data_IF_376139744874
#
_entry.id   IF_376139744874
#
_cell.length_a   1.000
_cell.length_b   1.000
_cell.length_c   1.000
_cell.angle_alpha   90.00
_cell.angle_beta   90.00
_cell.angle_gamma   90.00
#
_symmetry.space_group_name_H-M   'P 1'
#
loop_
_entity.id
_entity.type
_entity.pdbx_description
1 polymer ?
#
# COMPACT_ATOMS: atom_id res chain seq x y z
N UNK A 1 35.49 -74.09 10.71
CA UNK A 1 34.92 -72.67 9.88
C UNK A 1 33.53 -72.26 9.75
N UNK A 2 33.27 -71.63 11.17
CA UNK A 2 31.73 -71.45 11.12
C UNK A 2 31.34 -70.11 11.07
N UNK A 3 31.73 -69.56 9.94
CA UNK A 3 31.13 -68.13 9.65
C UNK A 3 30.25 -67.97 8.44
N UNK A 4 29.09 -67.84 8.53
CA UNK A 4 28.05 -67.22 8.09
C UNK A 4 26.59 -66.44 8.70
N UNK A 5 26.54 -66.92 10.17
CA UNK A 5 24.65 -66.90 10.48
C UNK A 5 25.14 -64.91 10.95
N UNK A 6 26.00 -64.65 11.78
CA UNK A 6 26.15 -63.82 12.38
C UNK A 6 25.96 -62.34 11.31
N UNK A 7 27.32 -62.52 10.24
CA UNK A 7 26.97 -61.25 9.05
C UNK A 7 25.53 -61.50 8.56
N UNK A 8 25.12 -62.22 8.02
CA UNK A 8 23.70 -62.30 7.57
C UNK A 8 22.66 -61.34 8.08
N UNK A 9 22.47 -61.89 9.68
CA UNK A 9 21.97 -61.20 10.50
C UNK A 9 21.85 -59.49 10.46
N UNK A 10 23.18 -58.87 10.57
CA UNK A 10 23.61 -58.05 10.33
C UNK A 10 23.14 -57.08 9.72
N UNK A 11 23.46 -57.77 8.57
CA UNK A 11 22.85 -57.18 7.23
C UNK A 11 21.31 -56.64 6.86
N UNK A 12 20.71 -58.01 7.52
CA UNK A 12 19.07 -57.99 7.45
C UNK A 12 18.56 -56.74 8.33
N UNK A 13 19.04 -56.52 9.01
CA UNK A 13 19.10 -55.12 10.33
C UNK A 13 19.25 -54.04 9.74
N UNK A 14 20.43 -54.32 8.82
CA UNK A 14 21.01 -52.72 8.46
C UNK A 14 19.82 -52.86 7.17
N UNK A 15 19.72 -53.43 6.51
CA UNK A 15 18.47 -53.30 5.62
C UNK A 15 17.24 -52.56 5.72
N UNK A 16 16.80 -53.77 6.94
CA UNK A 16 15.26 -53.04 7.55
C UNK A 16 15.54 -51.49 8.62
N UNK A 17 16.35 -51.17 8.97
CA UNK A 17 16.84 -49.46 9.19
C UNK A 17 16.81 -48.47 8.37
N UNK A 18 17.78 -49.01 7.04
CA UNK A 18 17.38 -48.31 5.97
C UNK A 18 16.00 -48.14 5.26
N UNK A 19 15.41 -49.02 5.04
CA UNK A 19 13.81 -49.03 4.78
C UNK A 19 12.69 -48.28 5.91
N UNK A 20 13.18 -48.24 6.81
CA UNK A 20 12.48 -47.17 8.12
C UNK A 20 12.56 -45.76 7.69
N UNK A 21 14.17 -45.58 7.66
CA UNK A 21 14.96 -44.43 7.25
C UNK A 21 13.99 -43.82 6.21
N UNK A 22 14.24 -44.33 4.98
CA UNK A 22 13.67 -43.91 3.72
C UNK A 22 12.28 -43.15 4.03
N UNK A 23 11.31 -44.36 4.74
CA UNK A 23 10.01 -43.78 4.96
C UNK A 23 9.27 -43.04 6.14
N UNK A 24 10.45 -42.70 6.79
CA UNK A 24 10.39 -41.42 8.14
C UNK A 24 10.85 -40.35 6.36
N UNK A 25 11.58 -40.38 5.88
CA UNK A 25 12.46 -38.90 5.48
C UNK A 25 11.06 -38.72 4.50
N UNK A 26 10.36 -39.84 3.77
CA UNK A 26 9.27 -39.17 2.72
C UNK A 26 8.58 -38.89 3.64
N UNK A 27 7.87 -39.45 4.94
CA UNK A 27 7.02 -38.83 5.62
C UNK A 27 6.84 -37.56 6.17
N UNK A 28 8.59 -36.97 6.53
CA UNK A 28 8.63 -35.55 7.22
C UNK A 28 8.68 -35.21 5.81
N UNK A 29 9.03 -35.64 4.47
CA UNK A 29 9.07 -34.55 3.22
C UNK A 29 7.14 -34.09 2.99
N UNK A 30 6.27 -35.60 3.29
CA UNK A 30 4.91 -35.22 3.05
C UNK A 30 4.36 -34.23 4.21
N UNK A 31 4.83 -34.32 5.70
CA UNK A 31 3.99 -33.62 6.30
C UNK A 31 4.87 -31.94 5.96
N UNK A 32 5.92 -31.84 6.05
CA UNK A 32 6.15 -30.19 5.46
C UNK A 32 5.68 -29.48 4.10
N UNK A 33 5.53 -30.13 3.38
CA UNK A 33 4.91 -30.21 2.11
C UNK A 33 3.46 -29.82 2.29
N UNK A 34 2.74 -30.31 3.18
CA UNK A 34 1.20 -30.06 3.53
C UNK A 34 1.41 -29.33 4.72
N UNK A 35 1.99 -29.00 5.08
CA UNK A 35 2.19 -27.52 6.03
C UNK A 35 2.77 -26.41 5.42
N UNK A 36 3.55 -26.38 3.92
CA UNK A 36 3.25 -25.32 3.32
C UNK A 36 2.07 -24.70 2.83
N UNK A 37 1.47 -25.89 2.47
CA UNK A 37 0.33 -25.79 1.50
C UNK A 37 -0.73 -25.29 2.35
N UNK A 38 -0.71 -25.76 3.58
CA UNK A 38 -1.69 -25.17 4.81
C UNK A 38 -1.27 -23.80 4.94
N UNK A 39 -0.55 -23.18 4.73
CA UNK A 39 0.22 -22.11 5.09
C UNK A 39 -0.38 -20.77 4.40
N UNK A 40 -0.35 -21.66 2.74
CA UNK A 40 -0.43 -21.02 1.53
C UNK A 40 -1.21 -20.60 1.29
N UNK A 41 -2.19 -21.44 1.85
CA UNK A 41 -3.42 -21.70 1.46
C UNK A 41 -4.89 -20.62 2.31
N UNK A 42 -3.89 -20.79 3.58
CA UNK A 42 -4.16 -19.63 4.81
C UNK A 42 -4.50 -18.25 4.73
N UNK A 43 -2.77 -18.05 3.93
CA UNK A 43 -2.80 -16.43 3.26
C UNK A 43 -3.23 -16.38 2.40
N UNK A 44 -3.59 -16.95 0.86
CA UNK A 44 -4.59 -16.62 -0.26
C UNK A 44 -6.16 -16.63 0.57
N UNK A 45 -6.56 -17.32 1.33
CA UNK A 45 -7.69 -16.63 1.92
C UNK A 45 -7.72 -15.59 2.60
N UNK A 46 -6.56 -15.51 3.55
CA UNK A 46 -7.05 -13.67 3.87
C UNK A 46 -6.56 -12.88 3.10
N UNK A 47 -6.13 -12.83 2.44
CA UNK A 47 -5.73 -12.15 1.17
C UNK A 47 -7.03 -11.84 0.55
N UNK A 48 -7.53 -12.90 0.36
CA UNK A 48 -8.95 -12.77 -0.71
C UNK A 48 -10.30 -11.66 0.41
N UNK A 49 -10.09 -12.32 1.47
CA UNK A 49 -11.01 -11.74 2.55
C UNK A 49 -10.77 -9.83 2.97
N UNK A 50 -9.08 -9.80 2.84
CA UNK A 50 -8.92 -8.52 3.00
C UNK A 50 -9.06 -7.85 1.72
N UNK A 51 -9.20 -8.08 0.47
CA UNK A 51 -9.19 -7.35 -0.95
C UNK A 51 -11.58 -7.18 -0.84
N UNK A 52 -11.76 -8.82 -0.15
CA UNK A 52 -13.26 -8.46 -0.29
C UNK A 52 -13.41 -6.83 0.68
N UNK A 53 -12.78 -7.21 2.01
CA UNK A 53 -13.30 -5.86 2.80
C UNK A 53 -12.57 -4.53 2.41
N UNK A 54 -11.27 -4.57 1.63
CA UNK A 54 -11.16 -3.41 0.97
C UNK A 54 -12.00 -2.85 0.15
N UNK A 55 -12.74 -3.68 -0.88
CA UNK A 55 -13.50 -3.10 -2.08
C UNK A 55 -14.66 -3.15 -1.00
N UNK A 56 -15.11 -3.49 0.04
CA UNK A 56 -16.73 -3.00 0.51
C UNK A 56 -16.53 -1.87 1.66
N UNK A 57 -14.98 -1.63 1.97
CA UNK A 57 -14.85 -0.22 2.51
C UNK A 57 -14.97 0.49 1.03
N UNK A 58 -14.47 0.62 -0.22
CA UNK A 58 -14.63 1.13 -1.18
C UNK A 58 -15.97 1.51 -1.25
N UNK A 59 -16.76 0.38 -1.79
CA UNK A 59 -18.32 0.56 -1.42
C UNK A 59 -19.04 1.52 -0.68
N UNK A 60 -18.57 1.33 0.64
CA UNK A 60 -18.82 2.20 1.80
C UNK A 60 -18.90 3.49 1.65
N UNK A 61 -17.65 3.87 0.75
CA UNK A 61 -16.89 5.33 1.02
C UNK A 61 -17.52 5.89 -0.10
N UNK A 62 -17.58 5.24 -0.88
CA UNK A 62 -18.50 5.98 -2.65
C UNK A 62 -19.58 5.83 -2.74
N UNK A 63 -20.64 5.14 -1.37
CA UNK A 63 -22.16 5.34 -1.24
C UNK A 63 -23.18 4.98 -2.70
N UNK A 64 -22.41 4.01 -3.70
CA UNK A 64 -23.32 3.85 -4.68
C UNK A 64 -22.01 2.65 -5.79
N UNK A 65 -22.92 1.82 -6.19
CA UNK A 65 -22.13 1.04 -7.56
C UNK A 65 -21.94 2.18 -8.20
N UNK A 66 -20.86 2.56 -8.63
CA UNK A 66 -20.54 3.54 -9.84
C UNK A 66 -20.35 3.38 -11.29
N UNK A 67 -21.72 3.02 -11.52
CA UNK A 67 -21.52 3.12 -13.46
C UNK A 67 -22.21 4.97 -13.55
N UNK A 68 -21.03 5.55 -13.50
CA UNK A 68 -21.56 7.21 -14.30
C UNK A 68 -20.72 7.29 -15.66
N UNK A 69 -21.15 7.33 -16.31
CA UNK A 69 -20.66 7.53 -17.82
C UNK A 69 -20.31 9.53 -18.34
N UNK A 70 -18.83 9.70 -17.67
CA UNK A 70 -18.59 11.17 -18.00
C UNK A 70 -17.11 11.61 -17.21
N UNK A 71 -16.44 10.53 -17.09
CA UNK A 71 -15.04 11.03 -17.21
C UNK A 71 -13.91 9.44 -16.84
N UNK A 72 -12.95 9.31 -17.75
CA UNK A 72 -12.08 8.00 -17.78
C UNK A 72 -11.54 7.38 -16.60
N UNK A 73 -12.56 6.51 -15.90
CA UNK A 73 -12.82 5.78 -14.43
C UNK A 73 -11.68 4.40 -14.15
N UNK A 74 -11.19 4.13 -14.98
CA UNK A 74 -9.96 3.50 -15.26
C UNK A 74 -8.66 3.71 -14.87
N UNK A 75 -8.52 5.02 -14.75
CA UNK A 75 -7.02 5.30 -13.97
C UNK A 75 -7.21 5.79 -12.76
N UNK A 76 -8.10 6.53 -12.25
CA UNK A 76 -8.34 6.68 -10.50
C UNK A 76 -8.94 5.15 -9.92
N UNK A 77 -9.08 4.30 -10.40
CA UNK A 77 -9.73 2.65 -9.58
C UNK A 77 -8.59 2.26 -10.07
N UNK A 78 -7.39 2.24 -11.17
CA UNK A 78 -6.08 1.50 -10.96
C UNK A 78 -5.24 2.23 -10.19
N UNK A 79 -5.56 3.76 -10.20
CA UNK A 79 -4.46 4.49 -9.07
C UNK A 79 -4.90 3.59 -7.59
N UNK A 80 -5.76 3.48 -7.57
CA UNK A 80 -6.27 2.91 -6.02
C UNK A 80 -5.84 2.13 -5.53
N UNK A 81 -6.15 1.05 -6.85
CA UNK A 81 -5.73 -0.29 -6.50
C UNK A 81 -4.42 -0.75 -6.67
N UNK A 82 -3.33 0.08 -7.58
CA UNK A 82 -1.48 0.44 -7.07
C UNK A 82 -1.35 0.68 -5.75
N UNK A 83 -2.10 1.46 -5.33
CA UNK A 83 -1.49 2.01 -4.15
C UNK A 83 -2.20 0.48 -2.61
N UNK A 84 -3.08 -0.09 -2.98
CA UNK A 84 -3.66 -0.99 -2.03
C UNK A 84 -2.62 -2.18 -2.15
N UNK A 85 -2.40 -2.80 -3.83
CA UNK A 85 -1.37 -3.62 -3.28
C UNK A 85 -0.20 -3.12 -3.19
N UNK A 86 0.55 -1.84 -3.10
CA UNK A 86 1.56 -1.74 -2.17
C UNK A 86 1.72 -1.81 -0.74
N UNK A 87 0.07 -1.67 -0.50
CA UNK A 87 0.27 -1.56 1.13
C UNK A 87 -0.25 -2.71 1.66
N UNK A 88 -0.62 -3.52 0.64
CA UNK A 88 -0.79 -5.47 0.78
C UNK A 88 0.75 -5.73 1.66
N UNK A 89 1.33 -5.40 -0.03
CA UNK A 89 2.60 -6.11 -0.23
C UNK A 89 4.01 -5.50 1.04
N UNK A 90 3.21 -3.89 1.78
CA UNK A 90 4.14 -3.58 3.14
C UNK A 90 3.57 -4.30 4.22
N UNK A 91 2.19 -4.81 4.34
CA UNK A 91 1.94 -5.41 5.44
C UNK A 91 1.88 -6.73 5.38
N UNK A 92 2.31 -7.58 4.18
CA UNK A 92 2.48 -8.97 4.34
C UNK A 92 4.15 -8.88 4.70
N UNK A 93 4.83 -8.16 4.20
CA UNK A 93 6.71 -7.83 4.63
C UNK A 93 6.96 -7.42 5.95
N UNK A 94 5.68 -7.20 6.95
CA UNK A 94 5.67 -6.70 8.48
C UNK A 94 5.50 -7.65 8.90
N UNK A 95 4.48 -8.67 8.66
CA UNK A 95 4.19 -10.14 8.88
C UNK A 95 5.14 -10.91 8.71
N UNK A 96 6.02 -11.18 7.80
CA UNK A 96 6.86 -12.30 7.45
C UNK A 96 7.52 -12.50 8.42
N UNK A 97 7.75 -11.64 9.66
CA UNK A 97 8.98 -11.36 10.20
C UNK A 97 10.68 -11.09 9.82
N UNK A 98 10.78 -10.37 8.81
CA UNK A 98 12.17 -10.45 7.98
C UNK A 98 12.80 -9.37 9.12
N UNK A 99 13.80 -9.41 9.47
CA UNK A 99 14.22 -8.26 10.59
C UNK A 99 14.32 -6.74 9.90
N UNK A 100 13.95 -6.89 8.41
CA UNK A 100 13.48 -5.77 8.14
C UNK A 100 12.46 -5.55 7.41
N UNK A 101 11.84 -4.44 7.83
CA UNK A 101 10.33 -4.47 7.52
C UNK A 101 9.76 -4.25 6.23
N UNK A 102 10.60 -4.11 5.46
CA UNK A 102 10.53 -3.86 3.79
C UNK A 102 11.03 -4.71 2.58
N UNK A 103 11.29 -5.94 2.42
CA UNK A 103 12.08 -5.72 1.05
C UNK A 103 12.68 -5.26 0.27
N UNK A 104 13.52 -5.14 -0.17
CA UNK A 104 14.30 -4.04 -1.27
C UNK A 104 13.42 -4.06 -2.02
N UNK A 105 12.72 -4.81 -3.30
CA UNK A 105 11.86 -5.09 -3.85
C UNK A 105 10.59 -4.56 -3.59
N UNK A 106 10.14 -4.28 -2.55
CA UNK A 106 8.95 -3.50 -2.34
C UNK A 106 9.33 -1.68 -1.76
N UNK A 107 10.84 -1.56 -1.33
CA UNK A 107 11.10 -0.45 -1.09
C UNK A 107 11.35 0.18 -2.62
N UNK A 108 11.80 -0.60 -3.79
CA UNK A 108 11.80 -0.06 -5.35
C UNK A 108 10.65 0.36 -6.03
N UNK A 109 9.96 -0.89 -5.65
CA UNK A 109 8.79 -0.43 -6.54
C UNK A 109 7.70 0.57 -5.44
N UNK A 110 7.46 1.02 -4.59
CA UNK A 110 7.53 1.90 -3.55
C UNK A 110 7.92 3.33 -4.02
N UNK A 111 9.19 3.19 -4.50
CA UNK A 111 10.40 4.47 -5.27
C UNK A 111 10.03 4.35 -6.54
N UNK A 112 9.89 3.64 -7.44
CA UNK A 112 9.40 3.84 -8.65
C UNK A 112 7.99 4.50 -8.77
N UNK A 113 7.03 3.63 -8.06
CA UNK A 113 5.42 4.31 -7.65
C UNK A 113 5.27 6.07 -7.37
N UNK A 114 6.49 6.63 -6.86
CA UNK A 114 6.54 8.23 -6.20
C UNK A 114 7.20 8.45 -7.35
N UNK A 115 8.46 8.33 -8.37
CA UNK A 115 9.24 8.63 -8.85
C UNK A 115 8.94 9.94 -10.02
N UNK A 116 7.98 9.33 -10.12
CA UNK A 116 6.32 10.53 -11.29
C UNK A 116 5.96 11.28 -10.59
N UNK A 117 6.88 12.38 -9.94
CA UNK A 117 6.39 13.16 -8.74
C UNK A 117 4.87 14.40 -9.43
N UNK A 118 4.97 14.37 -11.24
CA UNK A 118 3.98 15.07 -11.32
C UNK A 118 2.74 14.89 -11.81
N UNK A 119 3.18 12.62 -12.16
CA UNK A 119 1.61 12.01 -12.00
C UNK A 119 1.79 11.70 -10.87
N UNK A 120 2.26 11.92 -9.40
CA UNK A 120 1.23 11.54 -8.55
C UNK A 120 0.98 12.23 -7.79
N UNK A 121 1.43 13.86 -8.14
CA UNK A 121 0.73 15.11 -7.36
C UNK A 121 -1.00 15.30 -8.63
N UNK A 122 -0.91 14.50 -9.38
CA UNK A 122 -2.04 14.81 -10.58
C UNK A 122 -2.77 13.64 -10.12
N UNK A 123 -2.23 12.62 -10.25
CA UNK A 123 -3.49 11.52 -9.18
C UNK A 123 -3.74 11.77 -7.92
N UNK A 124 -2.93 12.45 -6.91
CA UNK A 124 -3.66 12.67 -5.81
C UNK A 124 -4.31 13.64 -5.77
N UNK A 125 -4.48 14.75 -6.36
CA UNK A 125 -5.46 15.93 -7.12
C UNK A 125 -7.11 14.80 -7.31
N UNK A 126 -6.79 14.47 -8.19
CA UNK A 126 -7.71 13.96 -8.94
C UNK A 126 -8.72 13.02 -7.64
N UNK A 127 -7.89 11.93 -7.16
CA UNK A 127 -8.04 11.34 -5.48
C UNK A 127 -9.08 12.39 -4.96
N UNK A 128 -8.40 13.16 -4.74
CA UNK A 128 -9.61 14.10 -3.61
C UNK A 128 -10.59 15.04 -4.50
N UNK A 129 -10.97 15.56 -5.47
CA UNK A 129 -11.59 15.80 -6.34
C UNK A 129 -12.80 15.02 -6.14
N UNK A 130 -12.42 13.80 -6.23
CA UNK A 130 -14.02 12.88 -5.70
C UNK A 130 -14.07 12.38 -4.63
N UNK A 131 -12.99 12.26 -3.64
CA UNK A 131 -13.60 11.79 -2.45
C UNK A 131 -13.79 13.20 -1.42
N UNK A 132 -13.20 14.50 -1.55
CA UNK A 132 -13.79 15.37 -1.01
C UNK A 132 -13.66 16.73 -1.98
N UNK A 133 -15.04 16.56 -2.82
CA UNK A 133 -15.62 17.21 -3.89
C UNK A 133 -15.37 19.35 -3.23
N UNK A 134 -16.07 19.01 -1.99
CA UNK A 134 -16.29 20.54 -1.67
C UNK A 134 -14.96 21.16 -0.84
N UNK A 135 -14.20 20.49 -0.68
CA UNK A 135 -12.70 20.87 -0.38
C UNK A 135 -11.98 21.37 -1.29
N UNK A 136 -11.86 20.53 -2.81
CA UNK A 136 -11.53 20.91 -4.00
C UNK A 136 -11.97 22.30 -4.66
N UNK A 137 -13.13 22.25 -4.36
CA UNK A 137 -14.21 23.13 -5.00
C UNK A 137 -13.84 24.44 -4.13
N UNK A 138 -13.77 24.11 -2.92
CA UNK A 138 -12.96 25.80 -1.75
C UNK A 138 -11.89 25.85 -2.68
N UNK A 139 -10.65 24.74 -2.25
CA UNK A 139 -9.77 25.75 -2.90
C UNK A 139 -9.68 26.25 -4.35
N UNK A 140 -10.49 25.56 -5.64
CA UNK A 140 -10.91 26.02 -7.05
C UNK A 140 -11.31 27.69 -6.98
N UNK A 141 -12.22 27.75 -6.06
CA UNK A 141 -13.59 29.21 -5.68
C UNK A 141 -12.30 30.30 -5.34
N UNK A 142 -11.02 30.20 -4.77
CA UNK A 142 -9.78 30.88 -4.52
C UNK A 142 -8.71 30.88 -5.42
N UNK A 143 -8.91 30.34 -6.51
CA UNK A 143 -8.34 30.42 -8.25
C UNK A 143 -6.96 30.14 -8.17
N UNK A 144 -7.31 28.85 -7.32
CA UNK A 144 -6.20 27.76 -7.32
C UNK A 144 -6.27 27.44 -8.80
N UNK A 145 -4.90 26.78 -9.04
CA UNK A 145 -4.61 25.84 -10.52
C UNK A 145 -5.19 24.26 -10.08
N UNK A 146 -5.18 23.79 -10.76
CA UNK A 146 -5.05 21.98 -10.61
C UNK A 146 -3.80 21.66 -10.04
N UNK A 147 -2.36 22.14 -10.18
CA UNK A 147 -1.23 22.27 -9.55
C UNK A 147 -1.41 22.26 -8.12
N UNK A 148 -1.94 23.54 -7.67
CA UNK A 148 -2.06 24.21 -6.76
C UNK A 148 -2.85 23.66 -5.90
N UNK A 149 -3.90 22.90 -6.24
CA UNK A 149 -5.01 22.38 -5.35
C UNK A 149 -4.13 21.11 -5.14
N UNK A 150 -3.34 20.53 -6.09
CA UNK A 150 -2.73 18.84 -5.95
C UNK A 150 -1.27 19.47 -4.50
N UNK A 151 -1.03 20.10 -4.89
CA UNK A 151 -0.10 20.61 -4.12
C UNK A 151 -0.83 20.66 -2.44
N UNK A 152 -1.47 21.59 -2.21
CA UNK A 152 -2.43 21.46 -1.31
C UNK A 152 -3.19 20.31 -1.05
N UNK A 153 -3.45 19.30 -1.63
CA UNK A 153 -3.52 17.25 -1.46
C UNK A 153 -2.32 17.13 -0.56
N UNK A 154 -0.77 17.09 -0.43
CA UNK A 154 0.23 16.64 -0.60
C UNK A 154 -0.09 16.85 1.30
N UNK A 155 -0.41 18.24 1.33
CA UNK A 155 -0.55 18.73 3.09
C UNK A 155 -1.69 18.34 3.29
N UNK A 156 -2.93 17.94 2.46
CA UNK A 156 -4.25 16.70 3.35
C UNK A 156 -3.60 15.41 3.93
N UNK A 157 -2.87 14.93 2.75
CA UNK A 157 -2.07 13.33 3.37
C UNK A 157 -0.70 13.53 4.44
N UNK A 158 -0.46 15.04 5.03
CA UNK A 158 -0.33 15.28 6.14
C UNK A 158 1.32 15.52 6.02
N UNK A 159 1.84 15.66 4.89
CA UNK A 159 2.89 15.55 4.71
C UNK A 159 3.42 17.43 5.35
N UNK A 160 4.44 17.66 5.41
CA UNK A 160 5.12 18.85 5.83
C UNK A 160 5.85 19.62 4.68
N UNK A 161 5.57 21.23 4.64
CA UNK A 161 6.03 21.91 3.62
C UNK A 161 7.94 21.86 3.25
N UNK A 162 8.74 21.63 4.05
CA UNK A 162 10.00 20.77 3.91
C UNK A 162 10.15 19.43 3.31
N UNK A 163 9.31 18.74 3.61
CA UNK A 163 9.13 17.21 2.73
C UNK A 163 8.49 17.53 1.30
N UNK A 164 7.00 18.48 1.41
CA UNK A 164 6.79 18.53 -0.07
C UNK A 164 8.21 18.93 -0.83
N UNK A 165 8.47 20.22 -0.32
CA UNK A 165 9.27 20.83 -1.52
C UNK A 165 10.58 20.19 -1.73
N UNK A 166 11.28 18.96 -0.87
CA UNK A 166 12.37 17.71 -1.45
C UNK A 166 11.36 17.02 -1.94
N UNK A 167 10.18 16.50 -2.09
CA UNK A 167 9.89 15.38 -3.01
C UNK A 167 9.51 16.16 -4.54
N UNK A 168 9.39 17.64 -4.46
CA UNK A 168 8.72 18.21 -5.78
C UNK A 168 10.00 18.65 -6.10
N UNK A 169 11.63 18.70 -5.63
CA UNK A 169 12.26 18.96 -6.40
C UNK A 169 12.67 20.64 -6.78
N UNK A 170 11.69 21.49 -6.53
CA UNK A 170 11.58 22.45 -6.41
C UNK A 170 12.26 23.28 -4.99
N UNK A 171 13.36 23.69 -5.29
CA UNK A 171 13.79 24.76 -4.26
C UNK A 171 13.39 26.10 -4.27
N UNK A 172 12.29 26.36 -3.63
CA UNK A 172 11.47 27.39 -3.10
C UNK A 172 10.02 26.67 -2.61
N UNK A 173 9.48 26.22 -2.01
CA UNK A 173 8.61 25.79 -1.11
C UNK A 173 8.15 27.01 -0.53
N UNK A 174 8.81 27.86 0.21
CA UNK A 174 8.34 28.95 0.24
C UNK A 174 7.74 30.11 -0.14
N UNK A 175 7.97 30.11 -1.59
CA UNK A 175 7.78 31.31 -2.31
C UNK A 175 6.39 30.63 -3.19
N UNK A 176 6.02 29.14 -3.44
CA UNK A 176 4.92 28.86 -3.48
C UNK A 176 3.59 28.49 -2.30
N UNK A 177 4.17 28.24 -0.99
CA UNK A 177 3.22 28.61 0.26
C UNK A 177 2.48 29.93 0.51
N UNK A 178 3.80 31.08 0.01
CA UNK A 178 2.70 32.44 0.29
C UNK A 178 2.57 32.28 -0.75
N UNK A 179 2.55 32.99 -1.61
CA UNK A 179 1.37 32.64 -3.03
C UNK A 179 0.19 31.81 -2.91
N UNK A 180 0.24 30.40 -2.79
CA UNK A 180 -1.10 29.67 -2.49
C UNK A 180 -2.08 30.67 -1.14
N UNK A 181 -1.13 30.78 0.27
CA UNK A 181 -1.66 31.55 1.10
C UNK A 181 -2.19 33.06 0.96
N UNK A 182 -1.66 33.88 -0.05
CA UNK A 182 -2.32 34.73 -0.59
C UNK A 182 -3.86 34.81 -1.71
N UNK A 183 -3.44 33.60 -2.80
CA UNK A 183 -5.04 33.36 -3.50
C UNK A 183 -5.70 32.66 -1.63
N UNK A 184 -5.65 32.01 -0.92
CA UNK A 184 -6.68 31.85 -0.15
C UNK A 184 -7.25 33.03 1.13
N UNK A 185 -6.50 33.85 1.18
CA UNK A 185 -6.77 34.82 2.15
C UNK A 185 -6.65 34.23 3.65
N UNK A 186 -5.06 33.55 3.66
CA UNK A 186 -4.87 33.02 4.80
C UNK A 186 -3.81 34.26 5.69
N UNK A 187 -4.26 34.13 7.06
CA UNK A 187 -4.04 35.14 7.87
C UNK A 187 -2.43 35.01 8.27
N UNK A 188 -1.47 35.63 8.38
CA UNK A 188 -0.14 36.06 8.56
C UNK A 188 0.50 34.69 9.54
N UNK A 189 -0.85 34.17 10.91
CA UNK A 189 -0.44 33.57 12.02
C UNK A 189 -0.31 32.14 11.60
N UNK A 190 -1.69 31.76 10.72
CA UNK A 190 -1.84 30.17 10.07
C UNK A 190 -1.05 29.89 9.38
N UNK A 191 -0.06 28.83 9.07
CA UNK A 191 0.62 28.10 8.20
C UNK A 191 -0.19 27.43 7.02
N UNK A 192 0.01 26.97 5.84
CA UNK A 192 -0.53 26.70 4.96
C UNK A 192 -1.11 25.32 5.53
N UNK A 193 -0.43 24.06 5.61
CA UNK A 193 -0.40 22.94 6.07
C UNK A 193 -1.39 22.72 7.13
N UNK A 194 -1.88 23.91 8.20
CA UNK A 194 -2.96 23.65 9.57
C UNK A 194 -4.20 24.50 8.71
N UNK A 195 -4.07 25.55 7.24
CA UNK A 195 -5.38 26.02 7.09
C UNK A 195 -5.82 24.75 5.97
N UNK A 196 -5.21 24.05 5.74
CA UNK A 196 -5.60 23.17 4.24
C UNK A 196 -6.31 22.07 5.18
N UNK A 197 -5.55 21.77 6.26
CA UNK A 197 -6.35 20.27 7.31
C UNK A 197 -7.31 20.70 7.96
N UNK A 198 -7.72 22.06 8.02
CA UNK A 198 -9.01 22.84 9.01
C UNK A 198 -9.68 22.46 7.98
N UNK A 199 -9.58 22.94 6.78
CA UNK A 199 -10.53 23.30 5.82
C UNK A 199 -11.07 22.00 5.39
N UNK A 200 -10.42 21.13 5.07
CA UNK A 200 -10.81 19.76 4.65
C UNK A 200 -11.31 18.46 5.91
N UNK A 201 -11.29 18.90 7.36
CA UNK A 201 -12.21 18.28 8.49
C UNK A 201 -13.01 19.42 8.25
N UNK A 202 -13.49 20.55 8.38
CA UNK A 202 -14.89 21.54 7.78
C UNK A 202 -15.57 20.85 6.52
N UNK A 203 -14.84 20.71 5.16
CA UNK A 203 -16.07 20.31 4.35
C UNK A 203 -16.45 18.75 4.78
N UNK A 204 -15.76 17.98 5.63
CA UNK A 204 -16.16 16.60 5.42
C UNK A 204 -17.11 16.37 7.05
N UNK A 205 -17.46 17.27 7.91
CA UNK A 205 -18.18 17.69 8.69
C UNK A 205 -19.45 18.09 8.21
N UNK A 206 -19.51 19.01 6.49
CA UNK A 206 -20.84 19.22 5.92
C UNK A 206 -21.87 18.68 5.38
N UNK A 207 -21.70 17.21 6.10
CA UNK A 207 -22.55 15.76 5.02
C UNK A 207 -23.97 15.50 6.33
#
# INVERSE_FOLDING_TARGET
MEEPQYIRIILCLAAVIAVLAVVAGVFIVRYSMLRRKNRDSKLSKWISSRIEADNAFIYKVLGKPYVRQDVKEEETVSVLTERLKLLDKILLSAVSGKEDVLSDDVKNELFSYVSDKEKFLHDTYHQYLKLHPDFIGLLKSKGLTEWEAGYCCLYALGLRGKDIGAFLERGGHYNIDSRIRKKLGVTDRITLGTYIRNSLEESSHRK
#
